data_IF_680123490493
#
_entry.id   IF_680123490493
#
_cell.length_a   1.000
_cell.length_b   1.000
_cell.length_c   1.000
_cell.angle_alpha   90.00
_cell.angle_beta   90.00
_cell.angle_gamma   90.00
#
_symmetry.space_group_name_H-M   'P 1'
#
loop_
_entity.id
_entity.type
_entity.pdbx_description
1 polymer ?
#
# COMPACT_ATOMS: atom_id res chain seq x y z
N UNK A 1 2.37 -13.93 -13.97
CA UNK A 1 1.04 -13.26 -13.84
C UNK A 1 0.81 -12.08 -12.89
N UNK A 2 1.08 -10.93 -13.04
CA UNK A 2 1.35 -9.46 -11.96
C UNK A 2 -0.57 -9.82 -11.02
N UNK A 3 -1.32 -9.46 -12.72
CA UNK A 3 -2.70 -8.98 -12.41
C UNK A 3 -3.78 -10.24 -13.16
N UNK A 4 -4.84 -10.38 -13.12
CA UNK A 4 -5.59 -11.73 -14.04
C UNK A 4 -6.50 -11.72 -13.09
N UNK A 5 -7.96 -11.08 -14.14
CA UNK A 5 -9.23 -11.48 -13.42
C UNK A 5 -10.43 -11.84 -14.27
N UNK A 6 -11.15 -12.06 -14.18
CA UNK A 6 -12.52 -11.91 -14.77
C UNK A 6 -13.54 -11.00 -13.51
N UNK A 7 -13.97 -10.00 -14.42
CA UNK A 7 -14.97 -9.22 -13.70
C UNK A 7 -16.49 -9.36 -14.42
N UNK A 8 -17.97 -9.89 -13.03
CA UNK A 8 -19.07 -9.62 -13.87
C UNK A 8 -19.97 -8.31 -12.99
N UNK A 9 -20.07 -7.84 -13.82
CA UNK A 9 -21.25 -6.95 -13.30
C UNK A 9 -22.81 -7.42 -13.24
N UNK A 10 -23.14 -8.09 -12.04
CA UNK A 10 -24.33 -8.29 -11.53
C UNK A 10 -25.94 -7.15 -11.81
N UNK A 11 -26.47 -7.15 -12.64
CA UNK A 11 -27.40 -5.71 -12.86
C UNK A 11 -28.69 -6.29 -11.10
N UNK A 12 -28.30 -6.17 -10.13
CA UNK A 12 -28.24 -5.80 -8.82
C UNK A 12 -28.43 -4.74 -8.25
N UNK A 13 -29.33 -3.90 -7.45
CA UNK A 13 -29.58 -2.88 -6.89
C UNK A 13 -28.63 -1.70 -8.12
N UNK A 14 -27.59 -0.84 -7.05
CA UNK A 14 -27.31 0.02 -8.08
C UNK A 14 -26.07 0.03 -8.96
N UNK A 15 -25.54 -1.69 -8.76
CA UNK A 15 -24.49 -2.05 -9.35
C UNK A 15 -23.76 -3.29 -8.25
N UNK A 16 -23.52 -4.44 -8.54
CA UNK A 16 -22.99 -5.62 -8.18
C UNK A 16 -21.49 -6.29 -8.83
N UNK A 17 -20.74 -5.83 -8.48
CA UNK A 17 -19.42 -6.43 -9.49
C UNK A 17 -18.34 -7.35 -8.29
N UNK A 18 -18.07 -8.41 -9.15
CA UNK A 18 -17.89 -9.99 -8.79
C UNK A 18 -16.62 -9.60 -9.39
N UNK A 19 -15.16 -9.82 -9.34
CA UNK A 19 -13.96 -9.91 -9.77
C UNK A 19 -13.65 -11.60 -9.31
N UNK A 20 -13.50 -12.69 -9.97
CA UNK A 20 -12.34 -13.80 -9.72
C UNK A 20 -11.37 -13.99 -10.60
N UNK A 21 -10.48 -14.10 -9.71
CA UNK A 21 -8.64 -14.40 -10.00
C UNK A 21 -8.04 -14.07 -9.19
N UNK A 22 -6.73 -13.08 -9.93
CA UNK A 22 -5.86 -12.35 -8.73
C UNK A 22 -5.60 -10.88 -9.06
N UNK A 23 -6.03 -10.12 -8.62
CA UNK A 23 -6.36 -8.86 -8.50
C UNK A 23 -5.48 -7.73 -7.19
N UNK A 24 -5.18 -6.44 -7.35
CA UNK A 24 -4.35 -5.37 -6.81
C UNK A 24 -5.37 -5.70 -5.33
N UNK A 25 -4.73 -5.26 -4.18
CA UNK A 25 -4.99 -4.74 -2.76
C UNK A 25 -5.89 -3.76 -2.74
N UNK A 26 -7.05 -4.14 -1.79
CA UNK A 26 -8.00 -2.59 -1.59
C UNK A 26 -7.18 -1.63 -0.10
N UNK A 27 -5.70 -2.10 -0.05
CA UNK A 27 -5.23 -2.02 1.40
C UNK A 27 -4.42 -0.62 0.51
N UNK A 28 -4.22 0.38 1.56
CA UNK A 28 -3.32 1.40 1.12
C UNK A 28 -3.47 2.58 -0.04
N UNK A 29 -2.96 3.41 0.13
CA UNK A 29 -3.11 4.91 -0.65
C UNK A 29 -2.49 4.80 -1.81
N UNK A 30 -1.64 3.79 -2.19
CA UNK A 30 -0.53 3.60 -3.45
C UNK A 30 -0.86 2.52 -4.30
N UNK A 31 -0.90 2.39 -5.43
CA UNK A 31 -1.18 1.11 -5.99
C UNK A 31 -0.10 0.48 -6.41
N UNK A 32 -0.14 -0.60 -7.18
CA UNK A 32 1.26 -1.79 -7.88
C UNK A 32 1.42 -1.00 -8.85
N UNK A 33 0.58 -0.64 -9.55
CA UNK A 33 0.93 -0.43 -10.98
C UNK A 33 1.31 1.52 -11.44
N UNK A 34 2.92 1.15 -11.34
CA UNK A 34 3.22 2.48 -11.51
C UNK A 34 3.47 3.37 -12.45
N UNK A 35 2.99 2.78 -13.72
CA UNK A 35 3.21 3.34 -15.00
C UNK A 35 1.65 3.86 -15.54
N UNK A 36 0.54 3.75 -14.58
CA UNK A 36 -0.31 4.60 -14.70
C UNK A 36 -0.19 6.00 -14.44
N UNK A 37 0.69 6.37 -13.98
CA UNK A 37 0.60 7.93 -13.13
C UNK A 37 -0.62 8.21 -11.89
N UNK A 38 -0.73 6.82 -11.18
CA UNK A 38 -1.48 7.28 -10.34
C UNK A 38 -0.80 7.67 -8.75
N UNK A 39 -0.28 7.22 -8.96
CA UNK A 39 1.51 7.62 -7.65
C UNK A 39 1.82 8.47 -7.98
N UNK A 40 1.53 9.63 -7.11
CA UNK A 40 1.96 11.18 -6.94
C UNK A 40 4.22 11.13 -7.22
N UNK A 41 4.28 10.01 -6.83
CA UNK A 41 5.80 9.89 -6.48
C UNK A 41 6.64 8.56 -7.10
N UNK A 42 7.64 8.68 -7.22
CA UNK A 42 8.42 7.47 -7.76
C UNK A 42 8.65 6.42 -7.17
N UNK A 43 8.79 6.73 -5.94
CA UNK A 43 8.92 5.48 -5.33
C UNK A 43 7.94 5.53 -4.54
N UNK A 44 8.05 4.20 -3.52
CA UNK A 44 6.43 3.67 -2.81
C UNK A 44 7.08 3.97 -1.39
N UNK A 45 5.75 4.24 -0.74
CA UNK A 45 5.96 4.44 0.66
C UNK A 45 6.15 2.95 1.68
N UNK A 46 6.67 3.54 2.91
CA UNK A 46 6.82 1.91 3.73
C UNK A 46 5.73 1.17 3.97
N UNK A 47 4.91 1.99 4.08
CA UNK A 47 3.14 0.88 4.05
C UNK A 47 2.82 0.05 2.76
N UNK A 48 3.04 0.87 1.58
CA UNK A 48 2.73 0.50 0.50
C UNK A 48 4.03 -1.42 0.76
N UNK A 49 5.13 -0.86 0.71
CA UNK A 49 6.20 -1.84 0.75
C UNK A 49 6.31 -3.15 1.75
N UNK A 50 5.83 -2.86 2.58
CA UNK A 50 5.30 -3.75 3.66
C UNK A 50 3.87 -4.25 3.82
N UNK A 51 3.00 -3.50 3.33
CA UNK A 51 1.68 -4.21 3.13
C UNK A 51 1.12 -5.57 2.00
N UNK A 52 -0.11 -5.59 1.50
CA UNK A 52 -0.43 -6.59 0.74
C UNK A 52 -0.40 -6.20 -0.72
N UNK A 53 0.05 -7.11 -1.24
CA UNK A 53 -0.03 -6.05 -2.78
C UNK A 53 -1.01 -6.39 -3.75
N UNK A 54 -1.50 -8.27 -3.78
CA UNK A 54 -2.11 -9.04 -4.28
C UNK A 54 -2.81 -9.92 -4.07
N UNK A 55 -4.09 -10.12 -4.23
CA UNK A 55 -4.98 -11.44 -3.61
C UNK A 55 -5.15 -11.88 -4.77
N UNK A 56 -5.49 -12.96 -4.41
CA UNK A 56 -5.97 -14.40 -5.48
C UNK A 56 -7.73 -15.06 -4.65
N UNK A 57 -8.83 -14.64 -5.43
CA UNK A 57 -9.96 -15.25 -5.22
C UNK A 57 -10.83 -14.97 -5.80
N UNK A 58 -11.73 -14.58 -4.74
CA UNK A 58 -13.33 -13.42 -4.90
C UNK A 58 -13.33 -12.23 -4.06
N UNK A 59 -13.57 -11.17 -5.09
CA UNK A 59 -13.75 -10.02 -4.65
C UNK A 59 -15.32 -9.19 -5.04
N UNK A 60 -15.98 -8.74 -3.95
CA UNK A 60 -17.09 -8.40 -4.80
C UNK A 60 -17.41 -6.89 -4.29
N UNK A 61 -18.13 -6.09 -4.95
CA UNK A 61 -18.07 -4.74 -4.60
C UNK A 61 -19.72 -4.11 -4.99
N UNK A 62 -20.45 -3.25 -4.14
CA UNK A 62 -21.99 -3.03 -4.10
C UNK A 62 -21.63 -1.90 -3.82
N UNK A 63 -22.24 -0.83 -4.71
CA UNK A 63 -22.44 0.85 -4.27
C UNK A 63 -23.69 1.25 -3.83
N UNK A 64 -23.73 1.03 -1.75
CA UNK A 64 -24.64 0.96 -0.89
C UNK A 64 -25.77 2.66 -1.65
N UNK A 65 -24.75 3.59 -1.58
CA UNK A 65 -25.03 5.02 -2.05
C UNK A 65 -24.81 6.10 -3.00
N UNK A 66 -24.80 6.92 -3.22
CA UNK A 66 -24.42 8.42 -4.05
C UNK A 66 -22.73 8.10 -3.52
N UNK A 67 -22.82 8.24 -2.23
CA UNK A 67 -21.82 8.12 -1.15
C UNK A 67 -21.14 7.13 -0.25
N UNK A 68 -21.50 6.10 -0.36
CA UNK A 68 -21.52 5.16 0.11
C UNK A 68 -21.25 3.96 -0.63
N UNK A 69 -19.78 3.31 -1.04
CA UNK A 69 -19.63 1.50 -1.29
C UNK A 69 -19.18 0.99 -0.05
N UNK A 70 -19.17 -0.42 -0.39
CA UNK A 70 -18.58 -1.63 0.02
C UNK A 70 -17.87 -2.73 -0.74
N UNK A 71 -16.68 -3.34 0.01
CA UNK A 71 -15.97 -3.92 -0.75
C UNK A 71 -15.84 -5.25 0.23
N UNK A 72 -15.89 -6.48 -0.31
CA UNK A 72 -15.45 -7.75 0.58
C UNK A 72 -14.91 -8.63 -0.17
N UNK A 73 -14.41 -9.63 0.21
CA UNK A 73 -13.18 -10.28 -0.43
C UNK A 73 -12.97 -11.40 0.50
N UNK A 74 -12.82 -13.05 -0.07
CA UNK A 74 -12.09 -13.98 0.23
C UNK A 74 -10.95 -14.54 -0.48
N UNK A 75 -10.02 -14.59 -0.30
CA UNK A 75 -8.40 -15.15 -0.66
C UNK A 75 -7.64 -16.29 -0.25
N UNK A 76 -6.66 -16.62 -1.05
CA UNK A 76 -5.29 -17.25 -0.69
C UNK A 76 -4.75 -16.44 0.57
N UNK A 77 -4.84 -15.55 1.16
CA UNK A 77 -4.21 -14.85 1.80
C UNK A 77 -3.63 -14.07 1.20
N UNK A 78 -2.43 -13.74 1.68
CA UNK A 78 -1.40 -11.94 1.32
C UNK A 78 -0.65 -13.10 0.24
N UNK A 79 -0.78 -12.05 -0.83
CA UNK A 79 -0.04 -12.27 -2.01
C UNK A 79 0.27 -13.76 -2.42
N UNK A 80 -0.51 -14.59 -2.18
CA UNK A 80 -0.49 -15.79 -2.48
C UNK A 80 -1.28 -16.25 -3.71
N UNK A 81 -0.60 -16.69 -4.68
CA UNK A 81 -1.14 -16.96 -6.07
C UNK A 81 -2.07 -18.29 -5.78
N UNK A 82 -1.14 -19.56 -4.97
CA UNK A 82 -1.50 -21.25 -4.48
C UNK A 82 -1.67 -20.66 -2.70
N UNK A 83 -2.87 -21.42 -2.75
CA UNK A 83 -2.82 -21.48 -0.95
C UNK A 83 -2.30 -22.37 -0.34
N UNK A 84 -1.41 -21.57 0.70
CA UNK A 84 0.02 -22.08 1.05
C UNK A 84 -0.52 -22.38 2.51
N UNK A 85 -1.49 -22.47 3.03
CA UNK A 85 -2.09 -23.24 4.26
C UNK A 85 -3.26 -23.46 3.80
N UNK A 86 -3.94 -24.11 5.06
CA UNK A 86 -5.80 -24.37 5.19
C UNK A 86 -6.59 -23.56 5.07
N UNK A 87 -6.33 -22.09 5.55
CA UNK A 87 -7.08 -20.90 5.87
C UNK A 87 -7.31 -19.88 4.79
N UNK A 88 -8.40 -19.22 5.29
CA UNK A 88 -8.36 -18.18 4.04
C UNK A 88 -8.30 -16.78 4.64
N UNK A 89 -8.21 -15.69 3.42
CA UNK A 89 -7.61 -14.50 3.77
C UNK A 89 -9.21 -13.58 3.92
N UNK A 90 -9.81 -13.04 4.48
CA UNK A 90 -10.54 -11.50 4.71
C UNK A 90 -10.58 -10.46 4.30
N UNK A 91 -11.29 -9.76 3.69
CA UNK A 91 -11.34 -8.27 3.21
C UNK A 91 -12.35 -7.48 2.94
N UNK A 92 -12.06 -6.15 4.07
CA UNK A 92 -13.18 -5.55 3.34
C UNK A 92 -12.82 -4.26 3.42
N UNK A 93 -13.57 -3.24 2.43
CA UNK A 93 -13.67 -1.83 2.87
C UNK A 93 -14.96 -0.98 2.59
N UNK A 94 -15.18 -0.26 3.29
CA UNK A 94 -15.89 0.99 3.00
C UNK A 94 -15.15 2.41 2.53
N UNK A 95 -15.98 2.91 1.64
CA UNK A 95 -15.90 3.86 1.04
C UNK A 95 -17.14 4.97 1.38
N UNK A 96 -16.25 6.49 1.49
CA UNK A 96 -17.69 7.16 1.86
C UNK A 96 -16.87 8.64 1.35
N UNK A 97 -17.76 9.26 0.56
CA UNK A 97 -17.58 10.54 -0.16
C UNK A 97 -18.37 11.76 0.41
N UNK A 98 -18.55 11.64 1.48
CA UNK A 98 -19.57 12.55 2.08
C UNK A 98 -19.92 14.08 1.59
N UNK A 99 -18.61 14.59 0.71
CA UNK A 99 -18.72 15.24 -0.06
C UNK A 99 -17.88 15.31 -1.15
N UNK A 100 -18.14 15.93 -2.34
CA UNK A 100 -17.24 16.07 -3.49
C UNK A 100 -15.89 16.14 -3.78
N UNK A 101 -15.23 17.05 -2.82
CA UNK A 101 -14.11 17.12 -2.48
C UNK A 101 -12.98 16.21 -1.33
N UNK A 102 -13.99 14.94 -0.59
CA UNK A 102 -13.46 14.21 0.47
C UNK A 102 -13.65 12.82 0.22
N UNK A 103 -12.51 12.05 0.10
CA UNK A 103 -13.07 10.36 -0.15
C UNK A 103 -12.41 9.92 1.32
N UNK A 104 -12.93 9.22 1.55
CA UNK A 104 -12.33 7.94 3.07
C UNK A 104 -12.53 6.94 2.38
N UNK A 105 -11.51 5.88 2.73
CA UNK A 105 -11.56 4.38 2.84
C UNK A 105 -11.28 4.04 4.21
N UNK A 106 -11.86 2.82 4.80
CA UNK A 106 -11.82 2.32 5.78
C UNK A 106 -11.53 0.93 5.49
N UNK A 107 -10.57 0.59 5.37
CA UNK A 107 -10.07 -0.81 5.41
C UNK A 107 -9.61 -1.73 6.01
N UNK A 108 -9.56 -3.25 5.84
CA UNK A 108 -9.77 -4.61 6.34
C UNK A 108 -8.86 -5.29 5.81
N UNK A 109 -8.04 -6.20 6.09
CA UNK A 109 -7.54 -7.40 5.82
C UNK A 109 -7.10 -8.56 6.68
N UNK A 110 -7.51 -9.36 6.98
CA UNK A 110 -6.88 -10.60 7.83
C UNK A 110 -6.61 -12.23 7.06
N UNK A 111 -5.46 -12.56 7.23
CA UNK A 111 -5.25 -14.14 6.75
C UNK A 111 -4.55 -15.03 7.65
N UNK A 112 -4.20 -16.23 7.57
CA UNK A 112 -3.52 -17.16 8.26
C UNK A 112 -1.92 -16.92 7.37
N UNK A 113 -1.16 -16.90 7.70
CA UNK A 113 0.16 -16.62 6.92
C UNK A 113 1.16 -17.90 7.32
N UNK A 114 1.14 -18.65 6.59
CA UNK A 114 3.02 -19.42 6.62
C UNK A 114 4.30 -18.82 7.42
N UNK A 115 4.86 -19.11 8.28
CA UNK A 115 5.67 -18.33 8.45
C UNK A 115 6.71 -19.25 8.29
N UNK A 116 8.70 -18.59 7.66
CA UNK A 116 9.23 -19.36 7.62
C UNK A 116 10.58 -18.85 8.28
N UNK A 117 11.16 -19.77 8.98
CA UNK A 117 12.22 -19.41 9.70
C UNK A 117 13.27 -18.93 8.18
N UNK A 118 14.29 -18.24 8.67
CA UNK A 118 15.98 -18.09 7.60
C UNK A 118 16.61 -19.08 7.31
N UNK A 119 16.23 -20.81 7.35
CA UNK A 119 16.84 -21.84 7.25
C UNK A 119 15.41 -22.50 6.10
N UNK A 120 14.58 -21.59 5.80
CA UNK A 120 13.54 -22.37 4.88
C UNK A 120 12.26 -23.37 5.60
N UNK A 121 12.36 -23.73 7.13
CA UNK A 121 11.70 -23.98 7.62
C UNK A 121 10.16 -23.59 7.85
N UNK A 122 9.27 -23.84 7.75
CA UNK A 122 7.90 -23.96 8.73
C UNK A 122 7.81 -24.04 10.02
N UNK A 123 7.86 -22.56 10.30
CA UNK A 123 7.53 -22.46 12.13
C UNK A 123 6.31 -22.45 12.64
N UNK A 124 5.87 -22.19 11.67
CA UNK A 124 4.40 -21.49 12.32
C UNK A 124 3.36 -21.80 10.39
N UNK A 125 2.28 -22.73 10.35
CA UNK A 125 1.26 -22.31 9.49
C UNK A 125 0.48 -21.43 9.09
N UNK A 126 -0.19 -21.26 10.51
CA UNK A 126 -1.59 -20.46 10.69
C UNK A 126 -1.30 -19.28 11.43
N UNK A 127 -0.61 -18.70 11.45
CA UNK A 127 -0.03 -17.48 12.45
C UNK A 127 -1.06 -16.14 11.56
N UNK A 128 -1.95 -15.67 12.29
CA UNK A 128 -3.01 -14.89 11.94
C UNK A 128 -2.53 -13.10 12.04
N UNK A 129 -2.56 -13.03 10.61
CA UNK A 129 -1.92 -11.49 10.34
C UNK A 129 -3.20 -10.55 9.97
N UNK A 130 -3.14 -9.46 10.99
CA UNK A 130 -4.19 -8.60 10.46
C UNK A 130 -3.85 -7.08 10.02
N UNK A 131 -4.46 -6.55 9.12
CA UNK A 131 -3.91 -5.01 8.63
C UNK A 131 -5.64 -4.17 8.50
N UNK A 132 -5.32 -2.62 9.24
CA UNK A 132 -6.40 -2.24 9.56
C UNK A 132 -5.57 -0.91 8.92
N UNK A 133 -6.71 -0.28 7.48
CA UNK A 133 -5.74 0.58 7.10
C UNK A 133 -6.59 1.88 6.87
N UNK A 134 -6.82 2.69 7.01
CA UNK A 134 -7.21 4.25 6.53
C UNK A 134 -6.82 5.08 5.47
N UNK A 135 -7.33 5.36 4.25
CA UNK A 135 -7.13 6.85 3.57
C UNK A 135 -7.85 7.42 3.63
N UNK A 136 -7.54 8.73 3.32
CA UNK A 136 -8.07 10.40 3.24
C UNK A 136 -7.66 10.65 2.20
N UNK A 137 -8.82 10.99 1.15
CA UNK A 137 -8.04 11.71 0.19
C UNK A 137 -8.83 13.29 0.30
N UNK A 138 -8.40 14.46 -0.07
CA UNK A 138 -9.07 15.54 0.05
C UNK A 138 -8.09 16.17 -0.90
N UNK A 139 -9.28 17.10 -1.66
CA UNK A 139 -8.94 18.11 -2.79
C UNK A 139 -9.04 19.60 -1.88
N UNK A 140 -8.04 20.15 -1.55
CA UNK A 140 -7.81 21.55 -0.64
C UNK A 140 -8.42 22.34 -1.57
N UNK A 141 -7.94 22.59 -2.82
CA UNK A 141 -8.90 23.21 -3.91
C UNK A 141 -8.36 22.55 -5.34
N UNK A 142 -8.68 23.30 -6.76
CA UNK A 142 -8.25 22.80 -7.75
C UNK A 142 -6.98 22.99 -8.24
N UNK A 143 -5.86 22.82 -7.32
CA UNK A 143 -4.57 23.11 -7.68
C UNK A 143 -3.75 21.86 -6.14
N UNK A 144 -4.36 21.88 -5.19
CA UNK A 144 -3.79 21.23 -3.89
C UNK A 144 -4.84 19.96 -3.43
N UNK A 145 -4.23 18.64 -3.76
CA UNK A 145 -4.87 17.56 -3.27
C UNK A 145 -3.83 17.19 -1.86
N UNK A 146 -4.81 16.48 -0.93
CA UNK A 146 -3.82 15.86 -0.19
C UNK A 146 -4.29 14.55 0.19
N UNK A 147 -3.28 13.35 0.56
CA UNK A 147 -3.63 12.36 0.31
C UNK A 147 -3.27 11.18 1.70
N UNK A 148 -3.46 10.77 2.45
CA UNK A 148 -3.08 10.40 3.86
C UNK A 148 -3.69 9.12 4.00
N UNK A 149 -3.07 8.51 4.48
CA UNK A 149 -2.61 6.82 5.05
C UNK A 149 -2.24 7.03 6.40
N UNK A 150 -3.00 5.70 6.94
CA UNK A 150 -2.28 5.54 8.03
C UNK A 150 -2.97 3.83 8.43
N UNK A 151 -1.72 3.07 8.53
CA UNK A 151 -1.99 1.53 8.86
C UNK A 151 -1.05 0.91 10.01
N UNK A 152 -2.25 0.01 10.18
CA UNK A 152 -1.30 -0.79 11.72
C UNK A 152 -1.88 -2.30 11.43
N UNK A 153 -0.74 -2.86 11.46
CA UNK A 153 -0.82 -4.11 11.62
C UNK A 153 -0.05 -5.21 12.83
N UNK A 154 -1.14 -6.49 12.95
CA UNK A 154 -0.40 -7.47 13.84
C UNK A 154 -0.57 -8.60 13.26
N UNK A 155 0.54 -9.46 13.79
CA UNK A 155 0.25 -10.49 13.62
C UNK A 155 1.02 -11.91 14.72
N UNK A 156 1.12 -12.88 14.85
CA UNK A 156 1.50 -13.91 15.88
C UNK A 156 3.09 -13.97 15.62
N UNK A 157 3.76 -14.30 16.92
CA UNK A 157 4.44 -14.36 17.18
C UNK A 157 5.56 -14.97 16.40
N UNK A 158 6.20 -14.64 15.62
CA UNK A 158 6.82 -15.62 14.58
C UNK A 158 7.95 -17.11 15.21
N UNK A 159 8.31 -16.15 15.95
CA UNK A 159 10.03 -16.78 16.84
C UNK A 159 9.43 -18.19 17.62
N UNK A 160 8.26 -17.68 18.42
CA UNK A 160 7.37 -18.72 19.70
C UNK A 160 5.67 -18.27 19.31
N UNK A 161 5.07 -19.23 18.91
CA UNK A 161 3.86 -19.56 18.55
C UNK A 161 3.18 -19.03 19.68
N UNK A 162 1.94 -18.63 20.37
CA UNK A 162 1.42 -18.17 21.66
C UNK A 162 2.38 -17.37 22.65
N UNK A 163 3.63 -16.42 22.25
CA UNK A 163 4.58 -15.93 23.07
C UNK A 163 4.03 -14.42 23.07
N UNK A 164 3.24 -14.81 22.23
CA UNK A 164 2.55 -12.64 22.10
C UNK A 164 2.62 -12.55 20.35
N UNK A 165 2.42 -11.08 20.17
CA UNK A 165 1.95 -10.75 18.73
C UNK A 165 2.96 -9.79 18.58
N UNK A 166 3.83 -9.80 17.47
CA UNK A 166 4.21 -8.73 16.26
C UNK A 166 3.46 -7.49 15.96
N UNK A 167 3.76 -5.84 16.34
CA UNK A 167 3.00 -5.29 15.95
C UNK A 167 3.99 -4.55 14.71
N UNK A 168 3.71 -3.53 13.91
CA UNK A 168 3.95 -2.46 13.32
C UNK A 168 2.85 -1.47 12.75
N UNK A 169 3.16 -0.18 12.82
CA UNK A 169 2.01 1.05 11.96
C UNK A 169 3.30 2.05 11.36
N UNK A 170 2.58 2.44 10.47
CA UNK A 170 2.83 3.74 9.60
C UNK A 170 1.97 4.64 9.58
N UNK A 171 2.58 5.80 9.10
CA UNK A 171 1.66 7.06 8.60
C UNK A 171 2.47 7.77 7.21
N UNK A 172 1.41 7.94 6.21
CA UNK A 172 2.02 8.37 4.97
C UNK A 172 1.18 9.66 4.62
N UNK A 173 2.07 10.58 4.29
CA UNK A 173 1.06 12.27 3.82
C UNK A 173 1.68 12.44 1.99
N UNK A 174 0.99 12.50 1.64
CA UNK A 174 1.34 13.30 0.06
C UNK A 174 0.44 14.18 0.00
N UNK A 175 1.15 15.16 -0.61
CA UNK A 175 0.59 16.44 -1.19
C UNK A 175 0.94 16.63 -2.30
N UNK A 176 0.13 16.75 -3.02
CA UNK A 176 0.16 17.23 -4.83
C UNK A 176 -0.24 18.59 -4.92
N UNK A 177 0.84 19.77 -5.53
CA UNK A 177 0.52 20.84 -6.22
C UNK A 177 0.53 21.15 -7.40
N UNK A 178 -0.08 21.26 -8.10
CA UNK A 178 -0.19 21.99 -9.71
C UNK A 178 -0.26 23.16 -9.71
N UNK A 179 0.94 23.40 -10.01
CA UNK A 179 1.39 24.84 -10.19
C UNK A 179 1.03 25.49 -11.25
N UNK A 180 0.87 24.49 -12.20
CA UNK A 180 0.05 25.02 -13.77
C UNK A 180 -0.17 23.88 -14.59
N UNK A 181 -0.35 23.90 -15.84
CA UNK A 181 -0.96 22.65 -16.57
C UNK A 181 0.12 21.58 -16.91
N UNK A 182 1.39 21.88 -16.87
CA UNK A 182 2.61 21.21 -17.46
C UNK A 182 3.20 21.06 -15.75
N UNK A 183 3.34 21.35 -14.61
CA UNK A 183 4.05 21.74 -13.71
C UNK A 183 3.32 21.19 -12.89
N UNK A 184 3.79 20.24 -11.75
CA UNK A 184 3.56 19.64 -10.47
C UNK A 184 4.37 19.58 -9.64
N UNK A 185 4.19 19.52 -8.42
CA UNK A 185 5.03 19.16 -7.27
C UNK A 185 4.53 18.65 -6.35
N UNK A 186 5.12 17.31 -5.97
CA UNK A 186 4.63 16.33 -4.70
C UNK A 186 5.37 15.77 -3.82
N UNK A 187 4.70 15.88 -2.95
CA UNK A 187 5.75 15.76 -1.41
C UNK A 187 5.32 14.85 -0.65
N UNK A 188 5.90 13.78 -0.35
CA UNK A 188 5.70 12.92 0.94
C UNK A 188 6.51 12.64 1.74
N UNK A 189 5.83 13.04 3.45
CA UNK A 189 6.32 12.77 4.19
C UNK A 189 5.58 11.01 4.62
N UNK A 190 6.74 10.26 6.16
CA UNK A 190 6.33 9.12 6.23
C UNK A 190 7.02 8.96 7.27
N UNK A 191 6.08 8.09 8.09
CA UNK A 191 6.70 7.14 9.27
C UNK A 191 6.27 5.93 9.58
N UNK A 192 7.19 4.84 9.52
CA UNK A 192 6.98 3.47 10.13
C UNK A 192 8.01 2.83 11.02
N UNK A 193 7.23 2.60 12.04
CA UNK A 193 7.40 1.51 13.18
C UNK A 193 6.80 0.19 12.79
N UNK A 194 8.07 -0.45 13.36
CA UNK A 194 8.71 -2.04 13.24
C UNK A 194 8.89 -2.53 14.51
N UNK A 195 7.73 -2.17 15.64
CA UNK A 195 7.91 -2.93 16.57
C UNK A 195 8.70 -4.32 17.42
N UNK A 196 8.69 -5.48 16.71
CA UNK A 196 9.12 -6.06 16.75
C UNK A 196 9.92 -7.17 15.83
N UNK A 197 10.62 -5.94 14.43
CA UNK A 197 11.22 -6.25 13.41
C UNK A 197 10.45 -7.49 12.61
N UNK A 198 9.00 -7.42 12.65
CA UNK A 198 8.49 -8.35 11.76
C UNK A 198 8.29 -8.07 10.90
N UNK A 199 8.50 -7.03 9.66
CA UNK A 199 7.97 -6.73 8.43
C UNK A 199 9.73 -6.27 7.89
N UNK A 200 10.42 -5.45 8.68
CA UNK A 200 11.87 -5.02 8.26
C UNK A 200 12.67 -6.02 8.55
N UNK A 201 12.56 -7.24 9.35
CA UNK A 201 13.89 -8.09 9.83
C UNK A 201 14.69 -6.72 11.33
N UNK A 202 14.54 -5.90 11.18
CA UNK A 202 15.12 -4.95 12.24
C UNK A 202 14.04 -4.29 13.09
N UNK A 203 13.95 -4.46 14.49
CA UNK A 203 13.32 -3.59 15.35
C UNK A 203 13.93 -2.04 14.91
N UNK A 204 12.94 -1.56 14.63
CA UNK A 204 13.41 0.11 14.41
C UNK A 204 11.96 1.32 13.63
N UNK A 205 12.07 2.51 14.16
CA UNK A 205 11.71 3.60 13.45
C UNK A 205 12.22 3.99 12.30
N UNK A 206 11.69 4.33 11.14
CA UNK A 206 12.27 4.48 10.00
C UNK A 206 11.20 5.79 9.72
N UNK A 207 11.72 7.06 9.19
CA UNK A 207 10.84 7.75 8.09
C UNK A 207 11.79 8.34 6.96
N UNK A 208 11.33 8.68 6.61
CA UNK A 208 11.86 9.28 4.84
C UNK A 208 10.67 10.22 4.64
N UNK A 209 11.41 11.51 3.28
CA UNK A 209 10.57 12.34 2.79
C UNK A 209 10.88 12.17 1.43
N UNK A 210 10.27 12.68 0.41
CA UNK A 210 10.27 12.36 -0.90
C UNK A 210 9.95 13.98 -1.43
N UNK A 211 10.57 14.80 -2.33
CA UNK A 211 10.08 15.57 -3.27
C UNK A 211 10.13 15.27 -4.83
N UNK A 212 9.05 15.51 -5.46
CA UNK A 212 8.60 14.58 -6.62
C UNK A 212 8.33 15.95 -7.88
N UNK A 213 9.18 16.67 -8.21
CA UNK A 213 8.78 17.71 -9.53
C UNK A 213 8.53 16.75 -10.97
N UNK A 214 6.61 16.92 -11.49
CA UNK A 214 6.80 16.07 -12.30
C UNK A 214 6.21 17.37 -13.27
N UNK A 215 6.93 16.98 -14.53
CA UNK A 215 6.78 17.77 -15.99
C UNK A 215 5.92 17.13 -16.62
N UNK A 216 4.66 17.34 -17.20
CA UNK A 216 4.00 16.86 -18.36
C UNK A 216 4.42 17.54 -19.75
N UNK A 217 5.11 17.05 -20.59
CA UNK A 217 5.84 17.19 -21.92
C UNK A 217 4.69 17.26 -22.57
N UNK A 218 3.20 16.22 -22.61
CA UNK A 218 2.75 16.61 -23.63
C UNK A 218 1.21 15.56 -23.35
N UNK A 219 0.24 15.19 -23.53
CA UNK A 219 -1.03 14.46 -23.12
C UNK A 219 -0.83 12.80 -23.50
N UNK A 220 0.60 12.95 -23.58
CA UNK A 220 0.65 10.87 -23.77
C UNK A 220 1.89 10.95 -22.98
N UNK A 221 3.36 12.19 -22.13
CA UNK A 221 4.25 11.53 -21.42
C UNK A 221 4.81 12.90 -20.80
N UNK A 222 4.87 12.26 -19.37
CA UNK A 222 4.91 12.49 -18.07
C UNK A 222 6.67 12.25 -17.77
N UNK A 223 7.25 13.79 -17.41
CA UNK A 223 8.93 12.99 -16.85
C UNK A 223 8.78 13.41 -15.49
N UNK A 224 9.31 13.06 -14.30
CA UNK A 224 9.73 12.71 -12.90
C UNK A 224 11.13 12.90 -12.41
N UNK A 225 11.88 14.11 -12.12
CA UNK A 225 12.89 13.35 -10.87
C UNK A 225 12.30 13.56 -9.36
N UNK A 226 12.88 12.60 -8.56
CA UNK A 226 12.57 12.34 -7.28
C UNK A 226 13.74 12.77 -6.79
N UNK A 227 13.71 13.00 -5.54
CA UNK A 227 14.95 13.29 -3.82
C UNK A 227 14.00 12.62 -2.64
N UNK A 228 14.40 11.46 -2.60
CA UNK A 228 14.34 10.87 -0.94
C UNK A 228 15.61 10.84 -0.24
N UNK A 229 15.12 11.20 0.95
CA UNK A 229 15.92 10.87 1.98
C UNK A 229 15.24 10.33 2.97
N UNK A 230 15.99 9.05 3.74
CA UNK A 230 15.36 7.80 4.83
C UNK A 230 16.65 7.87 5.88
N UNK A 231 15.84 7.87 6.85
CA UNK A 231 16.38 7.83 8.02
C UNK A 231 15.69 6.71 9.30
N UNK A 232 16.60 6.08 9.41
CA UNK A 232 16.41 5.01 10.69
C UNK A 232 17.19 4.96 11.54
N UNK A 233 16.61 4.38 12.72
CA UNK A 233 16.51 4.01 14.56
C UNK A 233 18.04 3.09 14.66
N UNK A 234 18.11 2.32 12.83
CA UNK A 234 18.73 1.02 13.65
C UNK A 234 19.39 1.32 12.24
N UNK A 235 20.93 0.73 12.19
CA UNK A 235 21.48 1.05 10.68
C UNK A 235 21.52 -0.04 9.90
N UNK A 236 20.76 0.26 8.98
CA UNK A 236 19.84 -0.53 8.22
C UNK A 236 20.17 -0.04 6.50
N UNK A 237 20.64 1.04 6.40
CA UNK A 237 21.43 1.06 5.01
C UNK A 237 23.08 1.13 5.24
N UNK A 238 23.48 0.80 4.06
CA UNK A 238 25.37 0.84 3.70
C UNK A 238 25.97 2.16 2.69
N UNK A 239 26.94 2.22 3.24
CA UNK A 239 27.71 3.44 2.49
C UNK A 239 28.22 2.18 1.40
N UNK A 240 29.30 3.14 0.20
CA UNK A 240 29.67 2.54 -0.56
C UNK A 240 30.94 1.52 -0.36
N UNK A 241 31.06 1.52 0.98
CA UNK A 241 32.57 0.55 1.19
C UNK A 241 31.88 -0.73 2.78
N UNK A 242 30.41 -0.50 2.39
CA UNK A 242 29.97 -1.72 3.12
C UNK A 242 29.58 -1.20 4.54
N UNK A 243 30.08 -0.52 4.69
CA UNK A 243 29.83 0.41 6.74
C UNK A 243 27.89 0.39 6.48
N UNK A 244 27.69 -0.14 7.83
CA UNK A 244 26.38 0.21 7.85
C UNK A 244 26.25 1.91 8.41
N UNK A 245 25.05 2.61 7.75
CA UNK A 245 24.31 3.33 8.10
C UNK A 245 23.06 3.69 8.00
N UNK A 246 22.43 5.25 9.02
CA UNK A 246 21.45 5.27 9.90
C UNK A 246 20.83 6.14 8.43
N UNK A 247 21.14 6.80 7.62
CA UNK A 247 20.34 7.02 7.06
C UNK A 247 20.74 6.71 5.23
N UNK A 248 20.19 7.55 4.05
CA UNK A 248 20.32 7.08 2.60
C UNK A 248 19.86 8.37 2.35
N UNK A 249 20.36 8.71 0.93
CA UNK A 249 19.56 9.45 0.26
C UNK A 249 19.81 9.00 -1.37
N UNK A 250 18.59 9.29 -2.20
CA UNK A 250 18.29 8.61 -3.29
C UNK A 250 17.77 9.35 -4.46
N UNK A 251 18.24 9.90 -5.41
CA UNK A 251 18.06 10.39 -6.53
C UNK A 251 17.92 9.74 -7.87
N UNK A 252 16.26 9.73 -8.47
CA UNK A 252 15.89 9.00 -9.24
C UNK A 252 15.04 9.59 -10.64
N UNK A 253 14.97 9.39 -11.42
CA UNK A 253 14.42 10.21 -12.76
C UNK A 253 13.52 8.90 -13.21
N UNK A 254 12.56 8.89 -14.04
CA UNK A 254 11.27 8.17 -14.92
C UNK A 254 10.59 9.14 -15.81
N UNK A 255 10.34 8.26 -16.90
CA UNK A 255 9.37 8.88 -17.66
C UNK A 255 8.21 7.80 -18.23
N UNK A 256 6.83 8.63 -17.98
CA UNK A 256 5.43 7.50 -18.06
C UNK A 256 5.06 7.69 -19.48
N UNK A 257 5.03 6.93 -20.40
CA UNK A 257 4.56 6.92 -21.50
C UNK A 257 2.97 6.42 -21.97
N UNK A 258 2.26 7.11 -22.35
CA UNK A 258 0.41 6.82 -22.12
C UNK A 258 0.13 6.37 -24.11
N UNK A 259 -0.47 5.62 -24.37
CA UNK A 259 -0.63 5.66 -25.37
C UNK A 259 -2.17 4.77 -25.45
#
# INVERSE_FOLDING_TARGET
LQIGFVQYNAPIGNGFLIDFGKFATHVGAEIMDGYDGWNYTFSRSFMFNYGPFTHTGIRMQYVVSDTVGILGMISNGQDNQTDNNSAKGFGGQVSWTPVDNLALFFNYFGSAETQINGGGTTVNSDAQRNYFDTVIEVSLSKNLLLNLNATYGVEDNRTAPNSGENTWWGFTGIVRYDVNNWLSLNYRGQVFHDDDGARTGTLQEVWAMSLTPEVRINNNMVVRAEYRHDESSSSVFTDRHGNGQHTQDTLAFNALFYF
#
